data_IF_089297955841
#
_entry.id   IF_089297955841
#
_cell.length_a   1.000
_cell.length_b   1.000
_cell.length_c   1.000
_cell.angle_alpha   90.00
_cell.angle_beta   90.00
_cell.angle_gamma   90.00
#
_symmetry.space_group_name_H-M   'P 1'
#
loop_
_entity.id
_entity.type
_entity.pdbx_description
1 polymer ?
#
# COMPACT_ATOMS: atom_id res chain seq x y z
N UNK A 1 -1.74 -3.47 34.57
CA UNK A 1 -0.99 -2.50 34.53
C UNK A 1 -2.43 -1.48 33.94
N UNK A 2 -2.86 -0.39 34.95
CA UNK A 2 -4.12 -0.01 34.89
C UNK A 2 -2.86 2.01 33.99
N UNK A 3 -3.41 2.08 32.86
CA UNK A 3 -3.42 2.90 32.30
C UNK A 3 -3.52 4.22 32.74
N UNK A 4 -2.49 5.02 32.85
CA UNK A 4 -3.22 6.27 33.37
C UNK A 4 -3.32 7.30 32.32
N UNK A 5 -4.51 7.80 32.47
CA UNK A 5 -5.05 9.15 31.95
C UNK A 5 -4.28 10.32 31.49
N UNK A 6 -3.62 10.73 30.84
CA UNK A 6 -3.52 12.23 30.85
C UNK A 6 -4.71 13.39 30.51
N UNK A 7 -4.10 13.99 31.38
CA UNK A 7 -5.33 15.60 31.41
C UNK A 7 -4.56 16.56 30.74
N UNK A 8 -5.38 17.60 29.96
CA UNK A 8 -4.89 19.04 29.44
C UNK A 8 -5.01 19.56 30.79
N UNK A 9 -3.84 20.04 31.32
CA UNK A 9 -3.33 20.57 32.51
C UNK A 9 -4.16 22.41 32.56
N UNK A 10 -5.05 22.60 31.32
CA UNK A 10 -5.46 23.79 31.37
C UNK A 10 -6.97 23.81 31.30
N UNK A 11 -7.72 23.06 30.42
CA UNK A 11 -9.00 22.63 30.46
C UNK A 11 -9.64 21.76 31.50
N UNK A 12 -8.42 20.46 32.09
CA UNK A 12 -9.33 19.38 32.37
C UNK A 12 -9.68 18.32 31.27
N UNK A 13 -9.81 18.55 29.76
CA UNK A 13 -10.43 17.49 29.23
C UNK A 13 -9.33 16.70 29.39
N UNK A 14 -9.65 15.21 28.92
CA UNK A 14 -9.45 14.05 28.89
C UNK A 14 -8.57 14.09 27.59
N UNK A 15 -6.75 13.73 27.51
CA UNK A 15 -6.59 13.81 26.38
C UNK A 15 -6.96 12.32 26.15
N UNK A 16 -7.61 12.04 25.29
CA UNK A 16 -7.85 10.88 24.63
C UNK A 16 -6.67 10.01 24.82
N UNK A 17 -6.37 9.06 25.56
CA UNK A 17 -5.29 8.14 25.28
C UNK A 17 -5.40 7.84 23.23
N UNK A 18 -4.36 7.78 22.82
CA UNK A 18 -3.96 7.72 21.42
C UNK A 18 -4.69 6.36 21.59
N UNK A 19 -5.36 5.55 21.49
CA UNK A 19 -6.51 4.42 20.85
C UNK A 19 -5.41 4.62 19.51
N UNK A 20 -4.47 4.27 19.63
CA UNK A 20 -3.94 3.99 18.06
C UNK A 20 -4.09 2.49 17.70
N UNK A 21 -5.32 2.78 16.67
CA UNK A 21 -5.62 1.19 16.42
C UNK A 21 -4.87 1.01 15.45
N UNK A 22 -3.75 0.00 15.84
CA UNK A 22 -2.63 -0.24 14.82
C UNK A 22 -3.21 -0.96 13.92
N UNK A 23 -2.27 -0.79 12.29
CA UNK A 23 -2.43 -1.25 11.51
C UNK A 23 -3.03 -2.46 11.20
N UNK A 24 -4.16 -3.02 11.22
CA UNK A 24 -4.76 -4.25 11.11
C UNK A 24 -3.49 -5.12 10.04
N UNK A 25 -3.24 -6.33 10.91
CA UNK A 25 -2.18 -7.56 10.03
C UNK A 25 -2.69 -7.50 8.51
N UNK A 26 -3.72 -8.04 8.47
CA UNK A 26 -4.12 -8.20 6.92
C UNK A 26 -3.79 -7.18 6.07
N UNK A 27 -3.97 -5.78 6.81
CA UNK A 27 -3.77 -4.20 6.08
C UNK A 27 -2.41 -4.30 5.41
N UNK A 28 -1.22 -4.87 6.90
CA UNK A 28 0.07 -4.98 6.50
C UNK A 28 0.73 -6.10 5.39
N UNK A 29 0.10 -7.34 5.63
CA UNK A 29 0.03 -8.38 4.99
C UNK A 29 -0.47 -7.89 3.00
N UNK A 30 -1.33 -7.24 2.64
CA UNK A 30 -1.55 -6.87 1.99
C UNK A 30 -0.63 -5.56 1.29
N UNK A 31 -0.09 -4.69 2.02
CA UNK A 31 1.09 -3.76 1.23
C UNK A 31 2.06 -4.43 1.28
N UNK A 32 2.93 -5.34 2.19
CA UNK A 32 3.83 -6.08 1.89
C UNK A 32 3.55 -7.06 -0.04
N UNK A 33 2.41 -7.17 0.02
CA UNK A 33 2.41 -7.89 -1.41
C UNK A 33 2.29 -7.12 -2.70
N UNK A 34 1.59 -6.04 -2.14
CA UNK A 34 1.71 -4.75 -3.56
C UNK A 34 2.87 -4.65 -3.88
N UNK A 35 3.97 -4.20 -2.47
CA UNK A 35 5.63 -3.96 -3.00
C UNK A 35 6.32 -4.90 -3.19
N UNK A 36 5.76 -6.45 -3.10
CA UNK A 36 6.64 -7.49 -3.48
C UNK A 36 6.44 -7.61 -4.90
N UNK A 37 5.14 -7.32 -5.51
CA UNK A 37 4.26 -6.92 -6.95
C UNK A 37 5.52 -5.73 -7.47
N UNK A 38 5.28 -4.90 -6.97
CA UNK A 38 6.54 -3.58 -7.83
C UNK A 38 7.86 -3.45 -7.58
N UNK A 39 8.59 -4.69 -6.98
CA UNK A 39 9.76 -5.02 -6.67
C UNK A 39 10.46 -5.94 -7.85
N UNK A 40 9.03 -7.18 -8.02
CA UNK A 40 9.09 -7.80 -9.18
C UNK A 40 9.23 -7.20 -10.64
N UNK A 41 8.68 -6.26 -10.58
CA UNK A 41 8.17 -4.76 -11.73
C UNK A 41 9.93 -4.50 -12.28
N UNK A 42 10.31 -4.17 -11.22
CA UNK A 42 11.88 -3.47 -10.83
C UNK A 42 12.72 -4.96 -11.36
N UNK A 43 13.16 -6.02 -10.91
CA UNK A 43 13.53 -7.35 -11.08
C UNK A 43 13.17 -7.48 -12.81
N UNK A 44 12.30 -7.65 -13.58
CA UNK A 44 11.74 -7.80 -14.46
C UNK A 44 12.34 -7.35 -15.60
N UNK A 45 12.07 -5.31 -15.57
CA UNK A 45 12.74 -4.62 -16.03
C UNK A 45 14.58 -4.96 -16.13
N UNK A 46 15.15 -4.84 -14.78
CA UNK A 46 16.59 -4.97 -14.96
C UNK A 46 16.44 -6.81 -15.57
N UNK A 47 15.87 -7.29 -15.14
CA UNK A 47 16.57 -8.78 -16.74
C UNK A 47 16.85 -8.50 -17.61
N UNK A 48 15.57 -7.65 -18.35
CA UNK A 48 14.73 -7.85 -19.89
C UNK A 48 16.27 -6.62 -20.17
N UNK A 49 16.60 -5.79 -19.59
CA UNK A 49 17.86 -5.03 -19.90
C UNK A 49 19.15 -5.60 -19.95
N UNK A 50 19.10 -6.35 -19.21
CA UNK A 50 20.62 -7.28 -19.22
C UNK A 50 19.99 -8.19 -20.59
N UNK A 51 19.28 -8.75 -20.68
CA UNK A 51 19.21 -9.94 -21.55
C UNK A 51 19.41 -9.17 -23.50
N UNK A 52 19.14 -7.61 -23.10
CA UNK A 52 19.07 -7.12 -24.91
C UNK A 52 20.30 -6.52 -24.59
N UNK A 53 21.41 -6.22 -23.56
CA UNK A 53 22.40 -5.98 -23.59
C UNK A 53 23.80 -7.11 -23.94
N UNK A 54 23.67 -8.52 -23.55
CA UNK A 54 23.73 -9.36 -23.75
C UNK A 54 24.02 -9.64 -25.67
N UNK A 55 22.67 -9.57 -25.79
CA UNK A 55 21.89 -9.61 -27.30
C UNK A 55 22.70 -8.98 -28.09
N UNK A 56 23.01 -7.46 -27.67
CA UNK A 56 24.00 -6.86 -28.92
C UNK A 56 24.90 -7.11 -28.32
N UNK A 57 25.98 -7.58 -27.35
CA UNK A 57 27.23 -8.31 -27.52
C UNK A 57 27.31 -9.52 -28.53
N UNK A 58 26.55 -10.01 -28.34
CA UNK A 58 26.41 -11.78 -29.17
C UNK A 58 26.21 -11.14 -30.92
N UNK A 59 25.51 -9.95 -31.36
CA UNK A 59 25.29 -9.81 -32.46
C UNK A 59 26.56 -9.00 -32.82
N UNK A 60 27.63 -8.52 -32.14
CA UNK A 60 28.42 -7.69 -32.53
C UNK A 60 30.38 -9.01 -32.50
N UNK A 61 29.30 -10.44 -32.52
CA UNK A 61 30.55 -11.17 -32.14
C UNK A 61 31.44 -11.64 -30.99
N UNK A 62 31.25 -11.08 -29.50
CA UNK A 62 31.60 -11.43 -28.57
C UNK A 62 31.43 -12.23 -27.79
N UNK A 63 32.03 -13.38 -27.36
CA UNK A 63 31.93 -14.39 -26.59
C UNK A 63 30.67 -15.36 -26.64
N UNK A 64 30.14 -15.34 -27.73
CA UNK A 64 28.95 -15.83 -28.51
C UNK A 64 28.20 -17.11 -27.13
N UNK A 65 29.43 -17.88 -27.29
CA UNK A 65 28.69 -19.26 -26.28
C UNK A 65 28.34 -18.96 -24.91
N UNK A 66 29.20 -17.86 -24.34
CA UNK A 66 29.43 -17.65 -22.73
C UNK A 66 27.91 -16.54 -22.69
N UNK A 67 27.73 -15.41 -23.63
CA UNK A 67 26.44 -15.06 -23.63
C UNK A 67 25.16 -15.66 -23.88
N UNK A 68 25.21 -16.27 -24.87
CA UNK A 68 23.67 -17.06 -25.27
C UNK A 68 23.43 -17.78 -23.93
N UNK A 69 24.40 -18.69 -22.92
CA UNK A 69 24.42 -19.50 -22.19
C UNK A 69 23.53 -18.70 -21.03
N UNK A 70 24.50 -17.47 -21.28
CA UNK A 70 23.68 -16.43 -19.72
C UNK A 70 22.28 -15.70 -20.12
N UNK A 71 22.38 -15.65 -21.38
CA UNK A 71 20.43 -15.40 -21.67
C UNK A 71 19.40 -16.13 -21.66
N UNK A 72 19.86 -17.47 -21.98
CA UNK A 72 19.15 -18.89 -21.13
C UNK A 72 18.94 -18.84 -19.69
N UNK A 73 20.01 -17.91 -19.25
CA UNK A 73 20.03 -18.30 -16.92
C UNK A 73 18.91 -17.12 -17.17
N UNK A 74 19.25 -16.23 -17.72
CA UNK A 74 18.26 -14.91 -17.37
C UNK A 74 16.56 -14.75 -17.44
N UNK A 75 16.49 -15.54 -18.89
CA UNK A 75 15.44 -16.12 -19.37
C UNK A 75 14.78 -17.26 -18.48
N UNK A 76 15.02 -17.75 -17.52
CA UNK A 76 14.49 -18.88 -16.50
C UNK A 76 14.27 -18.33 -15.26
N UNK A 77 15.22 -17.25 -15.13
CA UNK A 77 14.49 -16.56 -13.99
C UNK A 77 13.22 -15.40 -13.90
N UNK A 78 13.73 -15.12 -15.22
CA UNK A 78 11.80 -14.14 -15.91
C UNK A 78 10.72 -15.17 -15.51
N UNK A 79 10.91 -16.70 -15.89
CA UNK A 79 9.77 -17.41 -15.49
C UNK A 79 9.18 -17.51 -14.31
N UNK A 80 10.61 -17.67 -13.37
CA UNK A 80 10.17 -17.69 -12.25
C UNK A 80 9.87 -16.50 -11.46
N UNK A 81 9.95 -15.61 -12.10
CA UNK A 81 9.67 -14.18 -11.07
C UNK A 81 8.28 -13.79 -11.66
N UNK A 82 7.98 -14.52 -13.09
CA UNK A 82 6.69 -14.10 -13.43
C UNK A 82 5.52 -15.21 -12.52
N UNK A 83 5.88 -16.33 -12.28
CA UNK A 83 5.13 -17.27 -11.55
C UNK A 83 5.41 -16.76 -10.25
N UNK A 84 6.05 -16.38 -9.49
CA UNK A 84 6.23 -15.75 -8.33
C UNK A 84 4.91 -14.54 -8.12
N UNK A 85 4.73 -13.77 -8.95
CA UNK A 85 4.39 -12.49 -9.28
C UNK A 85 2.86 -12.77 -9.69
N UNK A 86 2.52 -13.86 -10.52
CA UNK A 86 1.22 -14.49 -10.61
C UNK A 86 0.28 -15.07 -9.13
N UNK A 87 1.41 -16.00 -8.66
CA UNK A 87 0.97 -16.67 -7.36
C UNK A 87 0.49 -14.95 -6.20
N UNK A 88 1.16 -13.66 -6.11
CA UNK A 88 1.36 -13.10 -5.45
C UNK A 88 -0.24 -12.17 -5.85
N UNK A 89 -0.50 -11.82 -6.79
CA UNK A 89 -1.53 -11.38 -7.59
C UNK A 89 -2.75 -12.44 -7.75
N UNK A 90 -2.80 -13.61 -7.35
CA UNK A 90 -3.77 -14.58 -6.90
C UNK A 90 -4.44 -13.90 -5.34
N UNK A 91 -3.22 -13.80 -4.45
CA UNK A 91 -3.48 -13.72 -2.91
C UNK A 91 -3.80 -11.84 -2.87
N UNK A 92 -3.27 -10.97 -3.92
CA UNK A 92 -4.22 -9.42 -3.73
C UNK A 92 -5.25 -9.07 -3.40
N UNK A 93 -5.88 -8.31 -2.44
CA UNK A 93 -6.87 -8.48 -2.04
C UNK A 93 -7.25 -6.90 -2.08
N UNK A 94 -8.35 -6.12 -2.48
CA UNK A 94 -8.83 -4.71 -2.15
C UNK A 94 -8.65 -4.72 -0.83
N UNK A 95 -8.07 -3.69 -0.45
CA UNK A 95 -8.56 -2.77 0.80
C UNK A 95 -10.07 -2.59 1.16
N UNK A 96 -10.42 -2.41 2.19
CA UNK A 96 -11.89 -2.12 2.74
C UNK A 96 -12.34 -0.58 1.64
N UNK A 97 -11.46 0.32 1.86
CA UNK A 97 -11.40 1.78 1.19
C UNK A 97 -11.99 1.83 -0.68
N UNK A 98 -11.09 0.66 -1.11
CA UNK A 98 -11.26 0.11 -2.62
C UNK A 98 -12.74 -0.56 -2.89
N UNK A 99 -12.45 -1.15 -1.61
CA UNK A 99 -14.61 -2.24 -2.20
C UNK A 99 -15.31 -0.99 -1.86
N UNK A 100 -15.33 -0.08 -0.97
CA UNK A 100 -16.36 0.74 -0.79
C UNK A 100 -16.70 1.68 -1.57
N UNK A 101 -15.31 2.36 -2.01
CA UNK A 101 -15.32 3.74 -3.43
C UNK A 101 -15.89 2.76 -4.38
N UNK A 102 -15.52 1.20 -4.80
CA UNK A 102 -15.85 0.24 -6.12
C UNK A 102 -17.20 0.42 -6.47
N UNK A 103 -18.03 -0.38 -5.11
CA UNK A 103 -19.56 -0.75 -4.35
C UNK A 103 -20.05 1.06 -4.96
N UNK A 104 -19.75 2.04 -4.02
CA UNK A 104 -20.31 3.61 -4.44
C UNK A 104 -20.38 4.06 -5.75
N UNK A 105 -19.42 3.52 -6.70
CA UNK A 105 -19.14 4.64 -8.04
C UNK A 105 -20.18 3.39 -8.60
N UNK A 106 -20.18 2.15 -8.66
CA UNK A 106 -21.34 1.15 -9.69
C UNK A 106 -23.01 1.81 -8.80
N UNK A 107 -23.22 2.14 -8.18
CA UNK A 107 -24.01 2.30 -7.51
C UNK A 107 -24.86 3.41 -8.06
N UNK A 108 -23.78 4.41 -7.74
CA UNK A 108 -24.29 6.10 -8.92
C UNK A 108 -24.26 5.60 -10.57
N UNK A 109 -23.84 4.67 -10.66
CA UNK A 109 -23.90 4.33 -12.07
C UNK A 109 -24.87 3.63 -12.32
N UNK A 110 -25.31 2.68 -11.31
CA UNK A 110 -27.21 2.41 -11.49
C UNK A 110 -28.04 3.05 -11.30
N UNK A 111 -27.66 3.96 -10.76
CA UNK A 111 -29.11 5.33 -10.25
C UNK A 111 -28.72 6.10 -11.64
N UNK A 112 -27.92 6.37 -12.30
CA UNK A 112 -27.96 6.87 -13.45
C UNK A 112 -28.48 6.04 -14.72
N UNK A 113 -28.43 4.87 -14.69
CA UNK A 113 -28.82 4.37 -15.82
C UNK A 113 -30.54 4.04 -15.33
N UNK A 114 -30.83 4.20 -14.36
CA UNK A 114 -32.44 3.94 -13.71
C UNK A 114 -32.99 5.43 -14.10
N UNK A 115 -32.44 6.50 -13.72
CA UNK A 115 -32.79 7.78 -14.56
C UNK A 115 -32.88 7.78 -16.12
N UNK A 116 -32.12 6.84 -16.62
CA UNK A 116 -32.11 7.35 -18.17
C UNK A 116 -33.24 6.20 -18.51
N UNK A 117 -33.40 5.15 -17.83
CA UNK A 117 -34.90 4.47 -18.18
C UNK A 117 -35.95 5.35 -18.14
N UNK A 118 -35.72 5.49 -16.71
CA UNK A 118 -37.62 6.09 -16.36
C UNK A 118 -37.56 7.51 -17.37
N UNK A 119 -36.85 8.57 -17.97
CA UNK A 119 -36.73 9.32 -19.11
C UNK A 119 -37.38 8.84 -20.21
N UNK A 120 -37.04 7.75 -20.58
CA UNK A 120 -37.73 6.46 -21.81
C UNK A 120 -39.14 6.29 -21.39
N UNK A 121 -39.66 6.73 -20.44
CA UNK A 121 -40.63 5.95 -19.89
C UNK A 121 -41.17 4.59 -19.86
N UNK A 122 -39.71 3.88 -20.10
CA UNK A 122 -39.60 2.22 -19.82
C UNK A 122 -40.03 1.72 -18.20
N UNK A 123 -39.74 2.37 -17.38
CA UNK A 123 -41.08 2.25 -16.11
C UNK A 123 -41.49 3.26 -16.09
N UNK A 124 -42.67 2.77 -14.73
CA UNK A 124 -43.68 3.81 -14.26
C UNK A 124 -43.09 4.42 -13.14
N UNK A 125 -43.47 5.75 -13.06
CA UNK A 125 -43.04 6.73 -11.87
C UNK A 125 -42.90 6.24 -10.46
N UNK A 126 -44.07 5.35 -9.87
CA UNK A 126 -44.19 4.73 -8.92
C UNK A 126 -43.16 3.56 -8.69
N UNK A 127 -43.07 2.87 -9.70
CA UNK A 127 -41.04 1.83 -9.79
C UNK A 127 -39.56 2.71 -9.91
N UNK A 128 -39.78 3.53 -10.43
CA UNK A 128 -39.01 4.55 -10.64
C UNK A 128 -38.31 5.44 -8.80
N UNK A 129 -39.83 5.74 -8.13
CA UNK A 129 -39.67 6.41 -7.22
C UNK A 129 -39.27 5.37 -6.11
N UNK A 130 -39.92 4.25 -6.13
CA UNK A 130 -39.28 3.06 -5.18
C UNK A 130 -37.84 2.74 -5.15
N UNK A 131 -37.55 2.50 -6.12
CA UNK A 131 -36.11 1.98 -6.46
C UNK A 131 -34.82 3.46 -6.40
N UNK A 132 -35.07 4.46 -6.66
CA UNK A 132 -34.49 5.99 -6.30
C UNK A 132 -34.20 5.79 -5.23
N UNK A 133 -35.65 5.78 -4.05
CA UNK A 133 -35.56 5.80 -2.75
C UNK A 133 -34.42 4.92 -2.54
N UNK A 134 -34.74 3.35 -2.93
CA UNK A 134 -34.29 2.23 -2.49
C UNK A 134 -32.27 2.74 -2.43
N UNK A 135 -31.91 2.65 -3.84
CA UNK A 135 -30.81 3.05 -3.90
C UNK A 135 -29.93 4.15 -3.39
N UNK A 136 -30.78 5.55 -3.24
CA UNK A 136 -30.40 6.95 -2.44
C UNK A 136 -30.25 5.78 -1.55
N UNK A 137 -30.71 5.96 -0.32
CA UNK A 137 -30.31 5.22 0.84
C UNK A 137 -29.26 4.70 1.10
N UNK A 138 -29.57 3.41 -0.15
CA UNK A 138 -28.19 2.75 0.12
C UNK A 138 -26.83 3.48 -0.61
N UNK A 139 -26.73 4.63 -1.35
CA UNK A 139 -25.92 5.26 -1.86
C UNK A 139 -25.16 6.06 -0.52
N UNK A 140 -26.18 6.70 0.75
CA UNK A 140 -26.06 7.39 1.54
C UNK A 140 -24.90 6.50 2.27
N UNK A 141 -24.94 5.00 2.90
CA UNK A 141 -24.71 4.26 3.67
C UNK A 141 -23.51 4.06 3.10
N UNK A 142 -22.93 4.21 2.26
CA UNK A 142 -21.75 3.41 1.46
C UNK A 142 -21.16 4.90 1.45
N UNK A 143 -21.98 6.17 1.63
CA UNK A 143 -20.84 7.25 1.54
C UNK A 143 -20.24 7.20 3.00
N UNK A 144 -21.40 7.03 3.72
CA UNK A 144 -20.52 7.27 5.53
C UNK A 144 -19.39 6.73 5.51
N UNK A 145 -19.68 4.79 5.19
CA UNK A 145 -18.98 3.72 5.38
C UNK A 145 -17.54 4.32 4.62
N UNK A 146 -17.43 4.92 3.25
CA UNK A 146 -16.19 5.38 2.63
C UNK A 146 -15.54 6.62 3.65
N UNK A 147 -16.44 7.15 4.21
CA UNK A 147 -15.48 8.71 4.84
C UNK A 147 -14.84 8.18 5.87
N UNK A 148 -16.00 6.94 6.29
CA UNK A 148 -15.24 6.20 8.15
C UNK A 148 -13.92 5.67 7.44
N UNK A 149 -13.67 4.78 6.40
CA UNK A 149 -12.79 4.42 5.66
C UNK A 149 -11.77 5.11 5.51
N UNK A 150 -11.46 6.69 4.86
CA UNK A 150 -10.85 7.36 4.64
C UNK A 150 -10.25 8.00 6.33
N UNK A 151 -10.75 8.49 7.07
CA UNK A 151 -10.44 8.36 8.19
C UNK A 151 -9.48 7.11 8.70
N UNK A 152 -9.83 5.92 8.79
CA UNK A 152 -9.29 4.85 9.49
C UNK A 152 -7.65 5.18 8.63
N UNK A 153 -7.71 5.25 7.15
CA UNK A 153 -6.76 4.99 6.89
C UNK A 153 -5.80 6.31 6.91
N UNK A 154 -5.94 7.59 7.18
CA UNK A 154 -5.23 8.66 7.28
C UNK A 154 -4.91 8.49 8.80
N UNK A 155 -5.21 7.52 9.38
CA UNK A 155 -4.77 7.39 10.73
C UNK A 155 -3.63 6.35 10.05
N UNK A 156 -3.74 5.28 9.59
CA UNK A 156 -2.71 4.37 9.79
C UNK A 156 -1.67 5.47 9.35
N UNK A 157 -1.66 6.21 7.91
CA UNK A 157 -0.87 7.09 7.12
C UNK A 157 0.18 8.00 8.30
N UNK A 158 -1.27 8.60 9.59
CA UNK A 158 -0.31 9.69 10.72
C UNK A 158 0.85 8.61 11.43
N UNK A 159 0.25 7.32 11.95
CA UNK A 159 1.22 6.42 12.85
C UNK A 159 2.20 5.86 11.63
N UNK A 160 2.23 5.51 10.92
CA UNK A 160 3.49 5.24 10.15
C UNK A 160 4.23 6.28 10.43
N UNK A 161 3.90 7.81 9.82
CA UNK A 161 4.83 8.97 9.88
C UNK A 161 5.51 8.81 11.44
N UNK A 162 4.88 8.84 12.00
CA UNK A 162 5.32 8.61 13.82
C UNK A 162 6.10 7.61 13.68
N UNK A 163 6.18 7.18 13.47
CA UNK A 163 6.75 5.21 13.84
C UNK A 163 8.12 6.14 12.47
N UNK A 164 7.92 6.39 11.57
CA UNK A 164 9.37 7.02 10.51
C UNK A 164 10.24 8.18 11.53
N UNK A 165 9.12 8.87 12.08
CA UNK A 165 10.23 10.01 12.91
C UNK A 165 10.66 8.78 14.14
N UNK A 166 10.49 8.30 14.41
CA UNK A 166 10.70 7.42 16.15
C UNK A 166 12.34 6.74 15.32
N UNK A 167 11.98 6.02 14.38
CA UNK A 167 13.21 5.29 13.42
C UNK A 167 14.14 5.84 13.15
N UNK A 168 13.98 7.57 12.58
CA UNK A 168 15.09 8.41 12.23
C UNK A 168 16.14 9.13 13.50
N UNK A 169 15.36 8.99 14.47
CA UNK A 169 15.93 9.58 16.02
C UNK A 169 16.46 8.13 16.54
N UNK A 170 16.07 7.20 16.32
CA UNK A 170 16.81 6.33 17.09
C UNK A 170 17.98 5.64 15.98
N UNK A 171 18.23 6.29 15.17
CA UNK A 171 19.00 5.90 13.92
C UNK A 171 20.44 6.77 14.31
N UNK A 172 19.67 8.35 14.22
CA UNK A 172 20.89 9.28 14.98
C UNK A 172 21.41 9.12 16.59
N UNK A 173 20.67 8.71 17.75
CA UNK A 173 20.93 7.84 18.54
C UNK A 173 21.77 7.01 18.55
N UNK A 174 22.08 6.12 17.78
CA UNK A 174 22.95 4.98 17.38
C UNK A 174 23.96 4.92 16.81
N UNK A 175 23.76 6.25 15.80
CA UNK A 175 25.12 6.90 15.39
C UNK A 175 26.11 7.78 16.34
N UNK A 176 24.97 8.66 17.27
CA UNK A 176 25.65 9.41 18.51
C UNK A 176 26.97 8.07 19.75
N UNK A 177 26.42 6.71 19.89
CA UNK A 177 26.72 6.21 20.59
C UNK A 177 27.63 5.41 20.05
N UNK A 178 27.59 4.99 18.82
CA UNK A 178 28.94 4.53 18.45
C UNK A 178 30.05 5.33 18.15
N UNK A 179 29.70 6.81 17.73
CA UNK A 179 30.97 7.59 18.42
C UNK A 179 31.38 7.90 19.36
N UNK A 180 30.69 8.07 20.38
CA UNK A 180 31.19 7.84 21.87
C UNK A 180 31.79 7.01 22.25
N UNK A 181 32.13 5.35 21.81
CA UNK A 181 32.43 4.24 22.04
C UNK A 181 31.25 3.79 22.30
N UNK A 182 30.87 3.36 22.71
CA UNK A 182 29.74 2.93 23.71
C UNK A 182 29.54 1.79 22.87
N UNK A 183 29.50 1.55 21.52
CA UNK A 183 29.12 0.34 20.22
C UNK A 183 30.16 0.00 19.55
N UNK A 184 30.20 -0.95 19.14
CA UNK A 184 31.43 -1.55 18.48
C UNK A 184 30.32 -1.15 17.07
N UNK A 185 31.76 -1.25 16.39
CA UNK A 185 31.24 -1.34 14.64
C UNK A 185 30.24 -1.67 13.59
N UNK A 186 30.56 -3.57 14.48
CA UNK A 186 30.03 -4.68 14.17
C UNK A 186 28.51 -4.74 14.92
N UNK A 187 28.11 -4.06 16.01
CA UNK A 187 26.86 -3.73 16.17
C UNK A 187 25.90 -2.36 16.19
N UNK A 188 26.95 -1.07 15.31
CA UNK A 188 26.55 0.01 14.88
C UNK A 188 25.98 -0.41 13.54
N UNK A 189 26.62 -1.27 12.46
CA UNK A 189 26.41 -1.92 11.46
C UNK A 189 25.32 -2.70 11.44
N UNK A 190 25.09 -3.45 12.20
CA UNK A 190 23.74 -4.36 12.03
C UNK A 190 23.00 -3.52 12.68
N UNK A 191 22.26 -2.90 13.45
CA UNK A 191 21.49 -2.36 14.06
C UNK A 191 21.33 -1.15 13.03
N UNK A 192 22.37 -0.49 12.48
CA UNK A 192 22.13 0.38 11.51
C UNK A 192 21.59 -0.16 10.03
N UNK A 193 21.38 -1.34 9.67
CA UNK A 193 20.81 -1.98 8.77
C UNK A 193 19.36 -2.22 8.91
N UNK A 194 19.32 -2.99 10.23
CA UNK A 194 18.02 -3.07 10.47
C UNK A 194 17.08 -1.72 10.76
N UNK A 195 17.47 -0.69 11.25
CA UNK A 195 16.62 0.68 11.09
C UNK A 195 16.42 0.69 9.98
N UNK A 196 17.66 0.91 8.74
CA UNK A 196 17.29 1.60 7.51
C UNK A 196 16.67 0.76 6.63
N UNK A 197 16.12 -0.95 6.66
CA UNK A 197 15.21 -1.59 6.26
C UNK A 197 13.59 -1.42 6.68
N UNK A 198 13.57 -1.44 8.00
CA UNK A 198 12.57 -0.71 8.93
C UNK A 198 11.91 0.56 8.52
N UNK A 199 12.83 1.94 8.28
CA UNK A 199 12.62 3.14 7.84
C UNK A 199 12.03 3.05 6.39
N UNK A 200 12.83 2.03 5.47
CA UNK A 200 12.32 2.03 3.99
C UNK A 200 10.93 1.18 3.86
N UNK A 201 10.77 0.38 4.84
CA UNK A 201 9.41 -0.70 4.63
C UNK A 201 8.19 0.55 5.07
N UNK A 202 8.45 1.18 6.04
CA UNK A 202 7.37 2.04 6.64
C UNK A 202 7.18 3.22 5.44
N UNK A 203 8.40 3.72 4.91
CA UNK A 203 7.70 5.01 3.94
C UNK A 203 7.46 4.11 3.02
N UNK A 204 7.45 3.41 2.31
CA UNK A 204 6.87 2.66 1.44
C UNK A 204 5.54 2.75 1.46
N UNK A 205 5.18 1.90 2.67
CA UNK A 205 3.82 1.85 3.18
C UNK A 205 3.06 2.89 3.43
N UNK A 206 3.74 4.16 4.01
CA UNK A 206 2.83 5.18 3.60
C UNK A 206 2.57 5.85 2.74
N UNK A 207 3.23 5.90 1.42
CA UNK A 207 3.16 6.04 -0.06
C UNK A 207 2.08 5.40 -0.36
N UNK A 208 2.52 4.09 -0.03
CA UNK A 208 1.04 3.29 -0.79
C UNK A 208 -0.48 3.55 -0.13
N UNK A 209 -0.44 3.79 0.78
CA UNK A 209 -1.34 4.38 1.51
C UNK A 209 -2.32 5.47 1.19
N UNK A 210 -0.82 6.68 1.15
CA UNK A 210 -1.30 7.84 0.42
C UNK A 210 -2.03 7.68 -1.11
N UNK A 211 -1.09 7.22 -1.95
CA UNK A 211 -1.73 7.04 -2.91
C UNK A 211 -3.23 6.49 -3.37
N UNK A 212 -3.24 5.33 -2.14
CA UNK A 212 -4.51 4.53 -2.39
C UNK A 212 -5.44 5.19 -1.76
N UNK A 213 -5.29 6.71 -0.63
CA UNK A 213 -6.21 7.51 -0.47
C UNK A 213 -6.75 8.34 -1.65
N UNK A 214 -5.55 9.17 -2.20
CA UNK A 214 -5.70 9.97 -2.87
C UNK A 214 -6.67 9.26 -4.62
N UNK A 215 -6.20 8.43 -4.83
CA UNK A 215 -7.11 7.44 -5.58
C UNK A 215 -8.54 7.38 -5.27
N UNK A 216 -9.40 7.22 -4.15
CA UNK A 216 -10.74 6.42 -3.72
C UNK A 216 -11.12 7.69 -2.89
N UNK A 217 -10.74 8.57 -1.98
CA UNK A 217 -11.26 9.35 -1.85
C UNK A 217 -11.86 10.56 -2.13
#
# INVERSE_FOLDING_TARGET
MVAKARYCAFCGAELLQDGSEEIPNNVLEQLRIRKRIEEIAGEMAFLRNEIDKLTEQISEGRNIEEYALRVKELKEKIKLVKSERSSLEEKLKPLSLEKIAEERMNLEKRIKRLETIHERKEISDETYEKLKKEYGERLEQLKEEHYRQVIKVEKWIEQLKRKIKRIKNDSELLYARYMTGELTKEEYAKEKEKLSKELETNNIYAEMLELLLKKWS
#
